data_IF_347506911190
#
_entry.id   IF_347506911190
#
_cell.length_a   1.000
_cell.length_b   1.000
_cell.length_c   1.000
_cell.angle_alpha   90.00
_cell.angle_beta   90.00
_cell.angle_gamma   90.00
#
_symmetry.space_group_name_H-M   'P 1'
#
loop_
_entity.id
_entity.type
_entity.pdbx_description
1 polymer ?
#
# COMPACT_ATOMS: atom_id res chain seq x y z
N UNK A 1 -17.53 -16.51 -4.67
CA UNK A 1 -16.63 -15.75 -5.69
C UNK A 1 -15.69 -14.59 -5.70
N UNK A 2 -14.65 -15.35 -6.02
CA UNK A 2 -13.25 -14.14 -5.46
C UNK A 2 -13.76 -13.42 -6.56
N UNK A 3 -13.90 -11.93 -6.24
CA UNK A 3 -14.22 -10.76 -7.03
C UNK A 3 -12.57 -10.02 -7.54
N UNK A 4 -11.79 -11.11 -8.39
CA UNK A 4 -10.46 -10.91 -8.42
C UNK A 4 -10.69 -9.68 -9.11
N UNK A 5 -11.11 -9.24 -10.26
CA UNK A 5 -11.83 -8.02 -10.82
C UNK A 5 -11.52 -6.79 -9.73
N UNK A 6 -12.44 -6.62 -9.35
CA UNK A 6 -12.79 -5.49 -8.41
C UNK A 6 -11.42 -5.68 -7.40
N UNK A 7 -10.55 -6.47 -7.10
CA UNK A 7 -9.57 -6.82 -6.24
C UNK A 7 -8.65 -5.77 -7.08
N UNK A 8 -8.00 -6.21 -8.56
CA UNK A 8 -7.39 -5.30 -8.93
C UNK A 8 -7.60 -4.08 -9.51
N UNK A 9 -9.08 -4.02 -9.66
CA UNK A 9 -9.30 -2.03 -9.88
C UNK A 9 -9.41 -1.39 -8.21
N UNK A 10 -9.53 -2.04 -7.46
CA UNK A 10 -9.65 -1.31 -6.30
C UNK A 10 -8.14 -1.17 -5.61
N UNK A 11 -7.00 -2.27 -5.67
CA UNK A 11 -5.70 -2.21 -5.90
C UNK A 11 -4.99 -1.26 -7.26
N UNK A 12 -5.61 -0.92 -8.14
CA UNK A 12 -5.08 0.39 -8.69
C UNK A 12 -5.63 1.81 -8.30
N UNK A 13 -6.77 1.87 -8.04
CA UNK A 13 -7.43 3.00 -7.28
C UNK A 13 -6.60 3.45 -5.99
N UNK A 14 -6.59 2.61 -5.30
CA UNK A 14 -5.75 3.08 -4.21
C UNK A 14 -4.05 3.16 -4.37
N UNK A 15 -3.65 2.61 -5.37
CA UNK A 15 -2.04 3.04 -5.55
C UNK A 15 -2.11 4.24 -6.56
N UNK A 16 -3.00 5.27 -7.06
CA UNK A 16 -3.08 6.14 -7.51
C UNK A 16 -3.86 7.15 -6.58
N UNK A 17 -4.02 6.72 -5.15
CA UNK A 17 -4.45 7.18 -4.51
C UNK A 17 -3.59 7.82 -3.16
N UNK A 18 -2.33 6.68 -3.26
CA UNK A 18 -1.20 6.64 -2.09
C UNK A 18 -0.33 7.75 -3.13
N UNK A 19 -0.42 6.59 -4.45
CA UNK A 19 0.60 7.86 -5.25
C UNK A 19 0.66 9.22 -4.85
N UNK A 20 -0.76 10.18 -5.35
CA UNK A 20 -1.18 11.44 -5.16
C UNK A 20 0.14 11.62 -3.57
N UNK A 21 -0.49 11.02 -2.56
CA UNK A 21 -0.01 11.58 -1.13
C UNK A 21 1.18 11.46 -1.19
N UNK A 22 2.30 10.51 -1.71
CA UNK A 22 3.33 11.10 -1.69
C UNK A 22 3.67 11.79 -2.37
N UNK A 23 3.58 12.11 -3.85
CA UNK A 23 3.85 13.30 -4.38
C UNK A 23 3.64 14.68 -3.70
N UNK A 24 2.12 14.76 -2.60
CA UNK A 24 1.97 15.75 -1.87
C UNK A 24 3.26 16.07 -0.47
N UNK A 25 3.24 15.38 -0.35
CA UNK A 25 4.42 15.15 0.91
C UNK A 25 5.68 15.55 0.37
N UNK A 26 6.35 14.70 -0.66
CA UNK A 26 7.70 15.43 -1.10
C UNK A 26 7.42 16.89 -1.77
N UNK A 27 6.53 17.79 -2.38
CA UNK A 27 6.52 19.17 -2.79
C UNK A 27 6.87 19.69 -1.18
N UNK A 28 5.78 19.10 -0.38
CA UNK A 28 5.68 19.90 1.05
C UNK A 28 6.85 19.30 1.89
N UNK A 29 7.97 18.35 1.26
CA UNK A 29 9.15 18.62 2.03
C UNK A 29 8.79 18.03 3.34
N UNK A 30 8.07 17.11 3.45
CA UNK A 30 7.91 16.01 4.51
C UNK A 30 8.51 14.96 4.46
N UNK A 31 9.64 14.85 5.44
CA UNK A 31 10.46 14.15 5.40
C UNK A 31 10.77 13.27 4.40
N UNK A 32 11.66 14.06 3.58
CA UNK A 32 12.02 13.62 2.18
C UNK A 32 12.68 11.71 2.12
N UNK A 33 14.30 12.17 2.98
CA UNK A 33 14.65 10.71 3.31
C UNK A 33 13.82 9.70 3.46
N UNK A 34 12.37 9.48 3.68
CA UNK A 34 11.11 8.60 2.84
C UNK A 34 10.79 8.97 1.85
N UNK A 35 11.41 8.35 0.56
CA UNK A 35 11.04 8.53 -0.54
C UNK A 35 11.01 7.12 -1.15
N UNK A 36 9.94 6.51 -1.07
CA UNK A 36 9.57 5.15 -0.83
C UNK A 36 10.13 4.41 -3.05
N UNK A 37 9.91 5.52 -4.04
CA UNK A 37 10.12 5.09 -5.17
C UNK A 37 11.21 5.03 -5.26
N UNK A 38 12.28 6.10 -4.90
CA UNK A 38 13.70 6.10 -4.79
C UNK A 38 14.17 4.92 -4.49
N UNK A 39 13.76 4.35 -3.09
CA UNK A 39 14.32 3.70 -2.55
C UNK A 39 14.02 2.26 -3.13
N UNK A 40 13.37 1.72 -3.79
CA UNK A 40 12.88 1.14 -4.22
C UNK A 40 13.93 0.96 -5.68
N UNK A 41 13.90 2.17 -6.17
CA UNK A 41 14.30 1.90 -7.56
C UNK A 41 15.96 1.67 -6.97
N UNK A 42 16.53 1.85 -5.77
CA UNK A 42 17.90 1.84 -5.41
C UNK A 42 18.17 0.32 -5.10
N UNK A 43 16.87 -0.14 -4.24
CA UNK A 43 16.79 -1.54 -3.69
C UNK A 43 17.31 -2.86 -4.94
N UNK A 44 16.74 -1.86 -6.11
CA UNK A 44 16.71 -3.03 -7.90
C UNK A 44 17.83 -2.27 -8.30
N UNK A 45 18.46 -1.46 -7.55
CA UNK A 45 19.40 -0.96 -8.84
C UNK A 45 19.04 -0.24 -10.18
N UNK A 46 17.56 0.02 -10.26
CA UNK A 46 17.31 0.92 -11.21
C UNK A 46 16.88 2.52 -10.28
N UNK A 47 16.28 2.87 -11.64
CA UNK A 47 15.93 4.35 -11.55
C UNK A 47 14.22 4.70 -10.77
N UNK A 48 14.34 5.73 -10.55
CA UNK A 48 13.24 6.29 -10.13
C UNK A 48 11.73 5.86 -10.97
N UNK A 49 11.79 5.73 -12.37
CA UNK A 49 10.95 5.12 -13.30
C UNK A 49 10.21 3.21 -13.31
N UNK A 50 11.36 2.57 -12.86
CA UNK A 50 11.14 1.54 -12.14
C UNK A 50 10.73 1.47 -10.88
N UNK A 51 10.87 2.21 -10.10
CA UNK A 51 10.77 1.97 -8.45
C UNK A 51 8.87 2.67 -8.60
N UNK A 52 8.60 3.44 -10.02
CA UNK A 52 6.85 3.83 -9.93
C UNK A 52 6.39 2.54 -10.74
N UNK A 53 6.47 2.05 -11.31
CA UNK A 53 6.68 0.55 -12.12
C UNK A 53 6.40 -0.71 -10.80
N UNK A 54 6.92 -0.52 -10.29
CA UNK A 54 7.10 -1.71 -9.32
C UNK A 54 6.25 -1.61 -7.86
N UNK A 55 6.14 -0.23 -7.25
CA UNK A 55 4.87 0.45 -7.14
C UNK A 55 3.47 0.41 -7.64
N UNK A 56 3.32 0.44 -8.50
CA UNK A 56 1.78 0.24 -9.86
C UNK A 56 1.78 -1.54 -9.09
N UNK A 57 2.57 -2.29 -9.83
CA UNK A 57 2.50 -3.44 -9.87
C UNK A 57 2.29 -4.27 -8.79
N UNK A 58 2.81 -3.95 -7.31
CA UNK A 58 3.14 -4.12 -6.43
C UNK A 58 1.58 -3.87 -5.68
N UNK A 59 0.88 -2.69 -5.86
CA UNK A 59 0.25 -2.06 -5.09
C UNK A 59 -1.24 -2.78 -6.21
N UNK A 60 -1.35 -3.07 -7.32
CA UNK A 60 -2.28 -3.35 -8.47
C UNK A 60 -2.63 -5.21 -8.02
N UNK A 61 -1.04 -5.71 -8.40
CA UNK A 61 -1.28 -7.54 -8.05
C UNK A 61 -1.31 -8.08 -7.24
N UNK A 62 -0.16 -7.61 -6.50
CA UNK A 62 -0.02 -8.35 -5.05
C UNK A 62 -0.86 -7.85 -4.02
N UNK A 63 -1.37 -6.65 -3.72
CA UNK A 63 -2.14 -6.21 -2.42
C UNK A 63 -3.25 -6.38 -3.01
N UNK A 64 -3.87 -5.35 -4.26
CA UNK A 64 -5.12 -5.79 -4.59
C UNK A 64 -5.69 -6.85 -4.90
N UNK A 65 -4.79 -8.24 -5.59
CA UNK A 65 -5.06 -9.03 -5.94
C UNK A 65 -5.57 -10.13 -4.49
N UNK A 66 -4.58 -9.89 -3.92
CA UNK A 66 -4.16 -10.20 -2.15
C UNK A 66 -5.42 -10.37 -1.36
N UNK A 67 -5.88 -8.77 -1.14
CA UNK A 67 -7.05 -8.88 -0.81
C UNK A 67 -7.88 -9.09 -1.63
N UNK A 68 -8.39 -9.50 -2.59
CA UNK A 68 -9.72 -9.85 -3.40
C UNK A 68 -9.34 -12.06 -2.65
N UNK A 69 -8.54 -12.33 -3.07
CA UNK A 69 -8.19 -13.10 -2.71
C UNK A 69 -8.19 -14.24 -0.92
N UNK A 70 -7.59 -13.31 -0.01
CA UNK A 70 -7.55 -13.30 1.20
C UNK A 70 -9.14 -12.96 1.91
N UNK A 71 -10.12 -12.04 0.98
CA UNK A 71 -11.30 -11.32 1.94
C UNK A 71 -12.02 -12.26 2.66
N UNK A 72 -12.27 -13.76 2.44
CA UNK A 72 -13.21 -14.49 3.35
C UNK A 72 -12.54 -14.80 4.72
N UNK A 73 -11.14 -14.32 4.95
CA UNK A 73 -10.14 -14.83 6.38
C UNK A 73 -9.65 -13.76 6.94
N UNK A 74 -9.65 -11.82 6.52
CA UNK A 74 -8.93 -10.96 7.25
C UNK A 74 -10.32 -11.33 7.91
N UNK A 75 -9.69 -10.62 9.26
CA UNK A 75 -10.45 -10.60 10.33
C UNK A 75 -11.20 -9.24 10.39
N UNK A 76 -12.53 -8.90 10.68
CA UNK A 76 -13.46 -7.65 10.75
C UNK A 76 -14.86 -7.49 10.36
N UNK A 77 -15.37 -6.83 10.65
CA UNK A 77 -16.69 -6.70 9.96
C UNK A 77 -16.54 -5.78 8.82
N UNK A 78 -16.99 -5.73 7.86
CA UNK A 78 -17.07 -5.01 6.82
C UNK A 78 -15.73 -4.91 5.62
N UNK A 79 -16.15 -4.77 4.22
CA UNK A 79 -15.00 -4.84 3.50
C UNK A 79 -13.56 -3.50 4.11
N UNK A 80 -13.92 -2.33 4.85
CA UNK A 80 -13.48 -1.40 4.71
C UNK A 80 -12.71 -1.47 6.08
N UNK A 81 -13.11 -2.72 7.21
CA UNK A 81 -12.58 -3.00 8.54
C UNK A 81 -11.74 -4.17 8.13
N UNK A 82 -11.57 -4.78 7.29
CA UNK A 82 -10.58 -5.93 6.83
C UNK A 82 -10.03 -5.04 5.84
N UNK A 83 -10.18 -3.92 5.33
CA UNK A 83 -8.64 -3.49 4.38
C UNK A 83 -7.88 -2.99 5.35
N UNK A 84 -8.28 -2.48 6.50
CA UNK A 84 -7.55 -2.30 7.21
C UNK A 84 -6.43 -2.81 8.19
N UNK A 85 -7.08 -3.89 8.25
CA UNK A 85 -6.45 -4.64 8.90
C UNK A 85 -5.39 -5.82 8.18
N UNK A 86 -5.92 -5.86 7.02
CA UNK A 86 -4.58 -6.47 5.33
C UNK A 86 -3.94 -5.40 5.31
N UNK A 87 -4.27 -4.13 5.43
CA UNK A 87 -2.92 -2.76 5.43
C UNK A 87 -2.15 -2.77 6.92
N UNK A 88 -2.70 -2.80 7.91
CA UNK A 88 -1.93 -2.91 9.05
C UNK A 88 -0.78 -4.44 9.34
N UNK A 89 -1.69 -5.52 8.71
CA UNK A 89 -0.86 -6.75 8.46
C UNK A 89 0.10 -6.87 7.11
N UNK A 90 0.10 -6.33 6.24
CA UNK A 90 0.62 -5.81 5.23
C UNK A 90 2.12 -4.75 5.42
N UNK A 91 1.73 -3.50 6.21
CA UNK A 91 2.65 -2.87 7.03
C UNK A 91 3.65 -3.82 7.87
N UNK A 92 3.19 -4.58 9.05
CA UNK A 92 3.73 -5.40 9.44
C UNK A 92 5.00 -6.24 8.90
N UNK A 93 3.92 -6.91 7.99
CA UNK A 93 4.78 -7.44 7.08
C UNK A 93 6.02 -7.11 6.49
N UNK A 94 6.06 -5.81 5.85
CA UNK A 94 6.80 -5.29 5.23
C UNK A 94 8.24 -4.67 5.90
N UNK A 95 7.74 -3.92 7.55
CA UNK A 95 8.63 -3.82 8.42
C UNK A 95 9.34 -4.54 8.99
N UNK A 96 8.74 -5.90 9.31
CA UNK A 96 9.45 -7.21 9.78
C UNK A 96 9.87 -8.17 9.32
N UNK A 97 9.39 -8.37 8.13
CA UNK A 97 9.45 -9.57 7.21
C UNK A 97 10.45 -9.43 5.66
N UNK A 98 10.18 -8.43 4.91
CA UNK A 98 10.26 -8.37 3.62
C UNK A 98 11.72 -7.40 3.80
N UNK A 99 12.34 -7.02 4.51
CA UNK A 99 13.93 -6.61 5.00
C UNK A 99 13.71 -5.43 3.76
N UNK A 100 12.77 -4.42 3.37
CA UNK A 100 12.82 -3.40 2.33
C UNK A 100 13.45 -2.35 3.37
N UNK A 101 13.62 -1.94 4.44
CA UNK A 101 14.08 -0.85 4.97
C UNK A 101 15.47 -1.20 5.67
N UNK A 102 15.89 -2.87 6.06
CA UNK A 102 17.05 -2.67 6.09
C UNK A 102 17.68 -3.16 4.86
N UNK A 103 17.24 -3.52 3.56
CA UNK A 103 18.10 -3.49 2.56
C UNK A 103 18.40 -1.84 2.05
N UNK A 104 17.35 -1.14 2.34
CA UNK A 104 17.58 0.19 2.05
C UNK A 104 18.22 1.14 3.33
N UNK A 105 19.24 -0.14 4.29
CA UNK A 105 20.28 1.03 4.75
C UNK A 105 19.48 1.68 6.25
N UNK A 106 18.09 1.18 6.55
CA UNK A 106 17.09 2.33 7.35
C UNK A 106 17.17 1.42 8.65
N UNK A 107 17.54 0.65 8.75
CA UNK A 107 17.01 -0.45 9.91
C UNK A 107 15.69 -1.20 9.97
N UNK A 108 15.47 -1.92 11.33
CA UNK A 108 14.00 -2.45 10.90
C UNK A 108 13.35 -1.66 11.64
N UNK A 109 12.18 -1.61 10.84
CA UNK A 109 10.91 -0.47 11.28
C UNK A 109 11.66 0.97 10.25
N UNK A 110 12.63 1.10 9.74
CA UNK A 110 13.15 2.46 9.29
C UNK A 110 13.12 3.17 10.49
N UNK A 111 13.75 2.91 11.49
CA UNK A 111 14.01 3.40 12.60
C UNK A 111 15.50 4.01 12.88
N UNK A 112 16.35 4.08 11.65
CA UNK A 112 17.67 5.12 11.53
C UNK A 112 17.18 6.41 10.50
N UNK A 113 15.78 6.62 10.61
CA UNK A 113 15.36 7.16 9.79
C UNK A 113 14.46 8.38 11.03
N UNK A 114 14.29 7.43 12.37
CA UNK A 114 13.39 8.88 12.99
C UNK A 114 12.12 7.81 13.24
N UNK A 115 11.20 7.81 14.73
CA UNK A 115 10.22 7.17 14.92
C UNK A 115 8.99 7.78 14.32
N UNK A 116 9.42 8.71 13.25
CA UNK A 116 8.49 9.36 12.44
C UNK A 116 8.34 8.25 11.44
N UNK A 117 9.41 7.66 10.69
CA UNK A 117 9.33 6.93 9.58
C UNK A 117 8.10 5.35 9.23
N UNK A 118 8.21 4.96 10.68
CA UNK A 118 7.10 3.67 11.19
C UNK A 118 6.30 4.39 11.52
N UNK A 119 5.57 5.40 12.04
CA UNK A 119 4.56 5.85 12.40
C UNK A 119 3.70 6.44 10.98
N UNK A 120 4.20 7.29 10.36
CA UNK A 120 4.18 7.81 8.76
C UNK A 120 3.51 6.76 7.84
N UNK A 121 4.72 5.93 7.77
CA UNK A 121 4.24 4.41 7.06
C UNK A 121 2.96 3.54 7.52
N UNK A 122 2.23 3.77 8.87
CA UNK A 122 1.64 2.55 9.50
C UNK A 122 -0.22 3.19 9.12
N UNK A 123 -0.03 5.23 8.99
CA UNK A 123 -0.68 5.51 8.90
C UNK A 123 -1.17 5.84 7.62
N UNK A 124 -0.50 5.80 6.70
CA UNK A 124 -0.57 5.82 5.19
C UNK A 124 -0.87 4.55 5.00
N UNK A 125 -0.70 3.32 5.62
CA UNK A 125 -1.11 2.23 4.75
C UNK A 125 -2.73 1.32 5.98
N UNK A 126 -2.96 2.30 7.09
CA UNK A 126 -4.17 2.23 7.40
C UNK A 126 -5.18 3.03 6.24
N UNK A 127 -4.79 4.44 5.72
CA UNK A 127 -5.57 4.99 4.70
C UNK A 127 -5.52 4.07 3.67
N UNK A 128 -4.96 3.85 3.17
CA UNK A 128 -4.57 2.36 2.24
C UNK A 128 -5.41 1.16 2.46
N UNK A 129 -5.53 0.55 3.18
CA UNK A 129 -6.31 -0.11 3.85
C UNK A 129 -7.70 0.03 3.75
N UNK A 130 -8.32 1.21 4.25
CA UNK A 130 -9.52 2.08 4.30
C UNK A 130 -9.77 2.20 2.86
N UNK A 131 -9.09 2.66 2.07
CA UNK A 131 -9.58 2.94 0.52
C UNK A 131 -10.04 1.94 -0.24
N UNK A 132 -8.96 0.83 -0.43
CA UNK A 132 -8.81 -0.66 -0.52
C UNK A 132 -9.84 -1.38 -0.60
N UNK A 133 -10.51 -1.84 0.57
CA UNK A 133 -11.47 -2.12 1.26
C UNK A 133 -12.91 -1.83 0.85
N UNK A 134 -13.12 -0.58 1.00
CA UNK A 134 -14.14 1.04 0.34
C UNK A 134 -14.24 0.52 -1.12
N UNK A 135 -13.69 0.52 -1.88
CA UNK A 135 -13.20 0.49 -3.26
C UNK A 135 -13.68 -0.98 -3.79
N UNK A 136 -12.90 -1.74 -3.11
CA UNK A 136 -13.55 -3.17 -3.60
C UNK A 136 -15.23 -3.44 -2.74
N UNK A 137 -15.19 -2.68 -2.34
CA UNK A 137 -16.57 -3.33 -1.97
C UNK A 137 -17.81 -2.28 -2.70
N UNK A 138 -17.61 -1.15 -2.85
CA UNK A 138 -18.22 -0.66 -4.13
C UNK A 138 -18.25 -1.53 -5.19
N UNK A 139 -17.18 -1.83 -5.59
CA UNK A 139 -16.81 -2.77 -7.51
C UNK A 139 -17.75 -3.64 -7.06
N UNK A 140 -17.51 -4.80 -5.84
CA UNK A 140 -17.85 -6.18 -5.90
C UNK A 140 -19.38 -6.20 -5.38
N UNK A 141 -20.42 -5.26 -5.63
CA UNK A 141 -21.63 -4.54 -5.06
C UNK A 141 -22.31 -3.99 -5.98
N UNK A 142 -21.70 -3.61 -7.18
CA UNK A 142 -22.15 -3.78 -8.32
C UNK A 142 -22.25 -1.61 -8.15
N UNK A 143 -22.19 -0.86 -6.81
CA UNK A 143 -22.50 0.23 -6.62
C UNK A 143 -21.49 1.28 -7.74
N UNK A 144 -20.66 1.38 -8.52
CA UNK A 144 -19.91 1.76 -8.76
C UNK A 144 -19.95 1.26 -10.51
N UNK A 145 -21.20 0.33 -10.80
CA UNK A 145 -21.03 0.12 -12.34
C UNK A 145 -22.46 0.74 -12.62
N UNK A 146 -23.10 1.06 -12.57
CA UNK A 146 -24.74 2.03 -12.09
C UNK A 146 -24.22 3.47 -12.03
N UNK A 147 -23.57 4.32 -12.29
CA UNK A 147 -22.90 5.64 -11.75
C UNK A 147 -22.73 6.28 -13.15
#
# INVERSE_FOLDING_TARGET
>A
MKHLFSGFAAGLVVTVFLSALMVAKSIMGVMPALDVIAMMGAVMGTGALVGWLAHFMIGTLAWGGGFALLYDVILGHGATAKGVAFGIAAWAGMMIMVMVMPMAGAGFFGLAMGMMAPMMTLVLHIMFGAVLGATFQALASGRLALA
#
